data_IF_462735148491
#
_entry.id   IF_462735148491
#
_cell.length_a   1.000
_cell.length_b   1.000
_cell.length_c   1.000
_cell.angle_alpha   90.00
_cell.angle_beta   90.00
_cell.angle_gamma   90.00
#
_symmetry.space_group_name_H-M   'P 1'
#
loop_
_entity.id
_entity.type
_entity.pdbx_description
1 polymer ?
2 non-polymer ?
#
# COMPACT_ATOMS: atom_id res chain seq x y z
N UNK A 22 0.51 -39.19 3.65
CA UNK A 22 0.33 -38.66 5.00
C UNK A 22 -0.41 -37.34 4.94
N UNK A 23 -1.49 -37.20 5.73
CA UNK A 23 -2.27 -35.96 5.68
C UNK A 23 -1.55 -34.77 6.31
N UNK A 24 -0.72 -35.01 7.33
CA UNK A 24 0.06 -33.92 7.92
C UNK A 24 1.19 -33.51 6.99
N UNK A 25 1.81 -34.46 6.30
CA UNK A 25 2.90 -34.13 5.39
C UNK A 25 2.41 -33.48 4.12
N UNK A 26 1.22 -33.85 3.64
CA UNK A 26 0.62 -33.14 2.51
C UNK A 26 0.15 -31.75 2.90
N UNK A 27 -0.10 -31.50 4.19
CA UNK A 27 -0.59 -30.19 4.61
C UNK A 27 0.50 -29.13 4.58
N UNK A 28 1.77 -29.53 4.59
CA UNK A 28 2.89 -28.58 4.50
C UNK A 28 3.60 -28.63 3.17
N UNK A 29 3.80 -29.82 2.59
CA UNK A 29 4.52 -29.92 1.33
C UNK A 29 3.66 -29.59 0.13
N UNK A 30 2.34 -29.50 0.29
CA UNK A 30 1.45 -29.20 -0.82
C UNK A 30 0.51 -28.03 -0.57
N UNK A 31 0.34 -27.58 0.66
CA UNK A 31 -0.57 -26.49 0.95
C UNK A 31 0.14 -25.26 1.49
N UNK A 32 1.00 -25.42 2.50
CA UNK A 32 1.76 -24.29 3.02
C UNK A 32 2.83 -23.87 2.02
N UNK A 33 3.47 -24.85 1.36
CA UNK A 33 4.42 -24.52 0.30
C UNK A 33 3.75 -23.93 -0.93
N UNK A 34 2.45 -24.16 -1.11
CA UNK A 34 1.71 -23.53 -2.19
C UNK A 34 1.08 -22.21 -1.77
N UNK A 35 0.92 -22.01 -0.47
CA UNK A 35 0.41 -20.77 0.05
C UNK A 35 1.52 -19.74 -0.09
N UNK A 36 2.75 -20.14 0.25
CA UNK A 36 3.89 -19.25 0.14
C UNK A 36 4.29 -19.03 -1.32
N UNK A 37 4.04 -20.01 -2.19
CA UNK A 37 4.39 -19.84 -3.60
C UNK A 37 3.41 -18.89 -4.29
N UNK A 38 2.13 -18.97 -3.96
CA UNK A 38 1.20 -17.95 -4.43
C UNK A 38 1.48 -16.62 -3.75
N UNK A 39 1.89 -16.64 -2.49
CA UNK A 39 2.27 -15.40 -1.82
C UNK A 39 3.52 -14.80 -2.41
N UNK A 40 4.39 -15.61 -3.00
CA UNK A 40 5.56 -15.08 -3.68
C UNK A 40 5.20 -14.59 -5.08
N UNK A 41 4.44 -15.39 -5.83
CA UNK A 41 4.25 -15.13 -7.26
C UNK A 41 3.18 -14.08 -7.54
N UNK A 42 2.24 -13.86 -6.62
CA UNK A 42 1.23 -12.83 -6.86
C UNK A 42 1.78 -11.42 -6.70
N UNK A 43 2.90 -11.27 -6.01
CA UNK A 43 3.55 -9.98 -5.86
C UNK A 43 4.50 -9.65 -7.00
N UNK A 44 4.74 -10.58 -7.91
CA UNK A 44 5.71 -10.36 -8.98
C UNK A 44 5.06 -9.53 -10.08
N UNK A 45 5.22 -8.22 -9.99
CA UNK A 45 4.87 -7.29 -11.07
C UNK A 45 6.11 -6.44 -11.27
N UNK A 46 7.00 -6.82 -12.19
CA UNK A 46 8.24 -6.06 -12.37
C UNK A 46 8.02 -4.67 -12.94
N UNK A 47 7.00 -4.48 -13.76
CA UNK A 47 6.72 -3.18 -14.32
C UNK A 47 5.66 -2.42 -13.53
N UNK A 48 5.65 -2.60 -12.21
CA UNK A 48 4.69 -1.88 -11.37
C UNK A 48 5.25 -0.57 -10.85
N UNK A 49 6.54 -0.53 -10.54
CA UNK A 49 7.16 0.73 -10.16
C UNK A 49 7.30 1.66 -11.35
N UNK A 50 7.36 1.10 -12.55
CA UNK A 50 7.58 1.86 -13.78
C UNK A 50 6.30 2.08 -14.56
N UNK A 51 5.15 2.18 -13.87
CA UNK A 51 3.91 2.49 -14.56
C UNK A 51 3.89 3.95 -14.97
N UNK A 52 4.25 4.85 -14.05
CA UNK A 52 4.23 6.28 -14.31
C UNK A 52 5.33 6.76 -15.26
N UNK A 53 6.57 6.22 -15.25
CA UNK A 53 7.45 6.53 -16.39
C UNK A 53 7.01 5.92 -17.70
N UNK A 54 6.18 4.87 -17.68
CA UNK A 54 5.64 4.35 -18.94
C UNK A 54 4.52 5.22 -19.46
N UNK A 55 3.70 5.80 -18.56
CA UNK A 55 2.66 6.72 -18.99
C UNK A 55 3.27 8.02 -19.49
N UNK A 56 4.31 8.49 -18.84
CA UNK A 56 4.95 9.76 -19.19
C UNK A 56 6.11 9.58 -20.18
N UNK A 57 6.31 8.37 -20.69
CA UNK A 57 7.38 8.12 -21.62
C UNK A 57 6.97 8.35 -23.06
N UNK A 58 7.79 7.89 -24.00
CA UNK A 58 7.44 8.04 -25.41
C UNK A 58 6.40 7.06 -25.90
N UNK A 59 6.10 6.01 -25.14
CA UNK A 59 5.17 4.99 -25.61
C UNK A 59 3.73 5.48 -25.53
N UNK A 60 3.27 5.81 -24.33
CA UNK A 60 1.91 6.29 -24.15
C UNK A 60 1.77 7.78 -24.41
N UNK A 61 2.81 8.56 -24.07
CA UNK A 61 2.94 9.99 -24.34
C UNK A 61 1.80 10.79 -23.69
N UNK A 62 1.76 10.74 -22.37
CA UNK A 62 0.85 11.57 -21.59
C UNK A 62 1.61 12.76 -21.02
N UNK A 63 0.88 13.84 -20.79
CA UNK A 63 1.45 15.04 -20.20
C UNK A 63 1.50 14.86 -18.69
N UNK A 64 2.43 15.54 -18.04
CA UNK A 64 2.55 15.42 -16.60
C UNK A 64 1.36 16.05 -15.87
N UNK A 65 0.66 16.93 -16.57
CA UNK A 65 -0.52 17.58 -16.01
C UNK A 65 -1.77 16.73 -16.29
N UNK A 66 -1.61 15.66 -17.06
CA UNK A 66 -2.71 14.77 -17.40
C UNK A 66 -2.70 13.49 -16.59
N UNK A 67 -1.55 13.10 -16.05
CA UNK A 67 -1.46 12.00 -15.11
C UNK A 67 -1.71 12.47 -13.68
N UNK A 68 -1.22 13.67 -13.35
CA UNK A 68 -1.37 14.19 -11.98
C UNK A 68 -2.80 14.58 -11.67
N UNK A 69 -3.55 15.08 -12.65
CA UNK A 69 -4.84 15.68 -12.40
C UNK A 69 -6.02 14.92 -12.97
N UNK A 70 -5.79 13.91 -13.79
CA UNK A 70 -6.88 13.15 -14.37
C UNK A 70 -6.76 11.65 -14.18
N UNK A 71 -5.55 11.12 -14.19
CA UNK A 71 -5.34 9.67 -14.12
C UNK A 71 -5.13 9.20 -12.70
N UNK A 72 -4.24 9.84 -11.96
CA UNK A 72 -3.97 9.46 -10.57
C UNK A 72 -5.05 9.81 -9.53
N UNK A 73 -5.83 10.91 -9.64
CA UNK A 73 -6.91 11.09 -8.63
C UNK A 73 -8.05 10.09 -8.72
N UNK A 74 -8.20 9.32 -9.79
CA UNK A 74 -9.21 8.27 -9.80
C UNK A 74 -8.69 6.98 -9.17
N UNK A 75 -7.44 7.00 -8.74
CA UNK A 75 -6.85 5.89 -8.03
C UNK A 75 -7.40 5.98 -6.62
N UNK A 76 -7.67 7.21 -6.17
CA UNK A 76 -8.27 7.46 -4.87
C UNK A 76 -9.78 7.55 -4.91
N UNK A 77 -10.35 7.88 -6.07
CA UNK A 77 -11.81 7.93 -6.20
C UNK A 77 -12.40 6.54 -6.19
N UNK A 78 -11.91 5.66 -7.06
CA UNK A 78 -12.45 4.32 -7.16
C UNK A 78 -12.08 3.45 -5.97
N UNK A 79 -10.99 3.78 -5.27
CA UNK A 79 -10.63 3.06 -4.05
C UNK A 79 -11.65 3.33 -2.95
N UNK A 80 -12.27 4.52 -2.94
CA UNK A 80 -13.40 4.74 -2.06
C UNK A 80 -14.62 3.96 -2.53
N UNK A 81 -14.77 3.77 -3.84
CA UNK A 81 -15.94 3.10 -4.38
C UNK A 81 -15.90 1.60 -4.17
N UNK A 82 -14.71 0.99 -4.20
CA UNK A 82 -14.60 -0.47 -4.20
C UNK A 82 -14.07 -0.99 -2.88
N UNK A 83 -13.87 -0.15 -1.87
CA UNK A 83 -13.35 -0.65 -0.60
C UNK A 83 -14.38 -1.45 0.16
N UNK A 84 -15.60 -0.92 0.26
CA UNK A 84 -16.70 -1.61 0.92
C UNK A 84 -17.20 -2.84 0.15
N UNK A 85 -17.28 -2.86 -1.20
CA UNK A 85 -17.62 -4.14 -1.84
C UNK A 85 -16.55 -5.22 -1.71
N UNK A 86 -15.28 -4.90 -1.92
CA UNK A 86 -14.24 -5.92 -1.87
C UNK A 86 -13.99 -6.38 -0.43
N UNK A 87 -14.28 -5.55 0.57
CA UNK A 87 -14.22 -6.02 1.96
C UNK A 87 -15.33 -7.02 2.25
N UNK A 88 -16.50 -6.83 1.65
CA UNK A 88 -17.62 -7.73 1.90
C UNK A 88 -17.62 -8.94 0.98
N UNK A 89 -17.15 -8.79 -0.26
CA UNK A 89 -17.08 -9.92 -1.16
C UNK A 89 -15.93 -10.87 -0.84
N UNK A 90 -14.95 -10.43 -0.05
CA UNK A 90 -13.88 -11.34 0.34
C UNK A 90 -14.34 -12.29 1.43
N UNK A 91 -15.15 -11.77 2.35
CA UNK A 91 -15.66 -12.58 3.46
C UNK A 91 -16.85 -13.44 3.04
N UNK A 92 -17.61 -12.99 2.04
CA UNK A 92 -18.78 -13.73 1.58
C UNK A 92 -18.39 -14.87 0.67
N UNK A 93 -17.38 -14.69 -0.18
CA UNK A 93 -16.96 -15.71 -1.12
C UNK A 93 -15.80 -16.56 -0.61
N UNK A 94 -15.45 -16.41 0.68
CA UNK A 94 -14.39 -17.16 1.36
C UNK A 94 -13.03 -16.98 0.69
N UNK A 95 -12.70 -15.72 0.40
CA UNK A 95 -11.34 -15.20 0.24
C UNK A 95 -10.58 -15.66 -1.00
N UNK A 96 -11.05 -16.70 -1.68
CA UNK A 96 -10.37 -17.21 -2.87
C UNK A 96 -10.78 -16.53 -4.18
N UNK A 97 -12.07 -16.30 -4.51
CA UNK A 97 -12.35 -15.60 -5.78
C UNK A 97 -11.95 -14.14 -5.79
N UNK A 98 -11.82 -13.50 -4.63
CA UNK A 98 -11.30 -12.14 -4.60
C UNK A 98 -9.79 -12.15 -4.77
N UNK A 99 -9.12 -13.22 -4.31
CA UNK A 99 -7.74 -13.45 -4.70
C UNK A 99 -7.62 -13.74 -6.19
N UNK A 100 -8.65 -14.34 -6.78
CA UNK A 100 -8.72 -14.48 -8.23
C UNK A 100 -9.11 -13.17 -8.91
N UNK A 101 -9.98 -12.38 -8.28
CA UNK A 101 -10.35 -11.07 -8.82
C UNK A 101 -9.18 -10.10 -8.76
N UNK A 102 -8.35 -10.19 -7.72
CA UNK A 102 -7.17 -9.34 -7.63
C UNK A 102 -6.17 -9.67 -8.73
N UNK A 103 -6.05 -10.96 -9.07
CA UNK A 103 -5.21 -11.32 -10.21
C UNK A 103 -5.84 -10.97 -11.53
N UNK A 104 -7.16 -11.06 -11.64
CA UNK A 104 -7.86 -10.70 -12.87
C UNK A 104 -8.03 -9.20 -13.03
N UNK A 105 -7.89 -8.42 -11.95
CA UNK A 105 -7.83 -6.97 -12.09
C UNK A 105 -6.42 -6.47 -12.31
N UNK A 106 -5.40 -7.22 -11.89
CA UNK A 106 -4.02 -6.85 -12.21
C UNK A 106 -3.71 -7.12 -13.67
N UNK A 107 -4.36 -8.12 -14.27
CA UNK A 107 -4.22 -8.35 -15.70
C UNK A 107 -4.87 -7.21 -16.48
N UNK A 108 -6.04 -6.76 -16.03
CA UNK A 108 -6.74 -5.67 -16.69
C UNK A 108 -6.06 -4.32 -16.51
N UNK A 109 -5.19 -4.19 -15.50
CA UNK A 109 -4.35 -3.00 -15.41
C UNK A 109 -3.25 -3.04 -16.47
N UNK A 110 -2.55 -4.16 -16.57
CA UNK A 110 -1.47 -4.28 -17.54
C UNK A 110 -1.98 -4.47 -18.96
N UNK A 111 -3.23 -4.86 -19.14
CA UNK A 111 -3.82 -4.84 -20.48
C UNK A 111 -4.17 -3.42 -20.90
N UNK A 112 -4.71 -2.62 -19.98
CA UNK A 112 -5.03 -1.24 -20.29
C UNK A 112 -3.78 -0.37 -20.38
N UNK A 113 -2.67 -0.79 -19.76
CA UNK A 113 -1.41 -0.09 -19.94
C UNK A 113 -0.87 -0.29 -21.34
N UNK A 114 -1.02 -1.50 -21.88
CA UNK A 114 -0.39 -1.86 -23.15
C UNK A 114 -1.31 -1.73 -24.34
N UNK A 115 -2.62 -1.68 -24.13
CA UNK A 115 -3.56 -1.52 -25.24
C UNK A 115 -4.33 -0.21 -25.19
N UNK A 116 -4.39 0.45 -24.04
CA UNK A 116 -5.07 1.72 -23.95
C UNK A 116 -4.17 2.88 -24.30
N UNK A 117 -4.74 3.88 -24.96
CA UNK A 117 -3.97 5.02 -25.43
C UNK A 117 -4.54 6.33 -24.91
N UNK A 118 -5.84 6.38 -24.67
CA UNK A 118 -6.51 7.59 -24.25
C UNK A 118 -6.42 7.78 -22.74
N UNK A 119 -7.03 8.85 -22.25
CA UNK A 119 -7.02 9.09 -20.81
C UNK A 119 -8.11 8.28 -20.12
N UNK A 120 -9.24 8.05 -20.80
CA UNK A 120 -10.31 7.26 -20.20
C UNK A 120 -9.92 5.80 -20.07
N UNK A 121 -8.99 5.33 -20.90
CA UNK A 121 -8.46 3.98 -20.70
C UNK A 121 -7.55 3.94 -19.47
N UNK A 122 -6.84 5.02 -19.20
CA UNK A 122 -5.97 5.06 -18.02
C UNK A 122 -6.74 5.41 -16.77
N UNK A 123 -7.88 6.09 -16.89
CA UNK A 123 -8.76 6.23 -15.74
C UNK A 123 -9.46 4.92 -15.42
N UNK A 124 -9.65 4.07 -16.43
CA UNK A 124 -10.12 2.71 -16.21
C UNK A 124 -8.99 1.81 -15.73
N UNK A 125 -7.75 2.14 -16.06
CA UNK A 125 -6.61 1.38 -15.57
C UNK A 125 -6.42 1.60 -14.08
N UNK A 126 -6.58 2.83 -13.61
CA UNK A 126 -6.50 3.10 -12.18
C UNK A 126 -7.78 2.74 -11.44
N UNK A 127 -8.87 2.46 -12.16
CA UNK A 127 -10.03 1.85 -11.52
C UNK A 127 -9.72 0.43 -11.09
N UNK A 128 -9.18 -0.37 -12.01
CA UNK A 128 -8.82 -1.75 -11.70
C UNK A 128 -7.61 -1.84 -10.78
N UNK A 129 -6.78 -0.81 -10.74
CA UNK A 129 -5.66 -0.81 -9.80
C UNK A 129 -6.11 -0.59 -8.38
N UNK A 130 -7.26 0.06 -8.17
CA UNK A 130 -7.83 0.21 -6.85
C UNK A 130 -8.60 -1.01 -6.40
N UNK A 131 -9.04 -1.86 -7.33
CA UNK A 131 -9.62 -3.15 -6.95
C UNK A 131 -8.53 -4.06 -6.42
N UNK A 132 -7.31 -3.96 -6.97
CA UNK A 132 -6.20 -4.73 -6.44
C UNK A 132 -5.71 -4.18 -5.10
N UNK A 133 -5.83 -2.86 -4.89
CA UNK A 133 -5.48 -2.30 -3.59
C UNK A 133 -6.52 -2.65 -2.54
N UNK A 134 -7.79 -2.71 -2.93
CA UNK A 134 -8.84 -3.11 -2.00
C UNK A 134 -8.80 -4.60 -1.69
N UNK A 135 -8.17 -5.40 -2.55
CA UNK A 135 -8.05 -6.83 -2.33
C UNK A 135 -6.70 -7.22 -1.77
N UNK A 136 -5.97 -6.27 -1.18
CA UNK A 136 -4.79 -6.62 -0.42
C UNK A 136 -5.15 -7.21 0.93
N UNK A 137 -6.37 -6.94 1.40
CA UNK A 137 -6.91 -7.57 2.59
C UNK A 137 -7.33 -9.02 2.35
N UNK A 138 -7.33 -9.47 1.10
CA UNK A 138 -7.79 -10.81 0.80
C UNK A 138 -6.81 -11.86 1.27
N UNK A 139 -5.54 -11.71 0.92
CA UNK A 139 -4.57 -12.79 1.12
C UNK A 139 -4.18 -12.96 2.58
N UNK A 140 -4.07 -11.87 3.33
CA UNK A 140 -3.69 -11.99 4.73
C UNK A 140 -4.84 -12.45 5.61
N UNK A 141 -6.08 -12.22 5.19
CA UNK A 141 -7.23 -12.77 5.87
C UNK A 141 -7.62 -14.14 5.33
N UNK A 142 -7.01 -14.57 4.22
CA UNK A 142 -7.21 -15.91 3.71
C UNK A 142 -6.45 -16.94 4.54
N UNK A 143 -5.26 -16.59 5.03
CA UNK A 143 -4.48 -17.51 5.84
C UNK A 143 -5.12 -17.70 7.21
N UNK A 144 -5.90 -16.72 7.68
CA UNK A 144 -6.54 -16.88 8.97
C UNK A 144 -7.69 -17.87 8.91
N UNK A 145 -8.51 -17.79 7.88
CA UNK A 145 -9.65 -18.69 7.78
C UNK A 145 -9.27 -20.06 7.24
N UNK A 146 -8.09 -20.21 6.66
CA UNK A 146 -7.68 -21.50 6.15
C UNK A 146 -6.98 -22.35 7.20
N UNK A 147 -5.98 -21.78 7.85
CA UNK A 147 -5.10 -22.53 8.74
C UNK A 147 -5.74 -22.64 10.11
N UNK A 148 -5.57 -23.81 10.74
CA UNK A 148 -5.98 -24.03 12.12
C UNK A 148 -5.25 -23.06 13.04
N UNK A 149 -5.92 -22.58 14.10
CA UNK A 149 -5.30 -21.57 14.97
C UNK A 149 -4.11 -22.07 15.76
N UNK A 150 -3.95 -23.39 15.92
CA UNK A 150 -2.77 -23.92 16.57
C UNK A 150 -1.54 -23.78 15.69
N UNK A 151 -1.72 -23.81 14.37
CA UNK A 151 -0.62 -23.72 13.42
C UNK A 151 -0.69 -22.44 12.58
N UNK A 152 -1.49 -21.47 13.01
CA UNK A 152 -1.72 -20.29 12.16
C UNK A 152 -0.52 -19.36 12.16
N UNK A 153 0.08 -19.10 13.31
CA UNK A 153 1.14 -18.10 13.41
C UNK A 153 2.43 -18.55 12.72
N UNK A 154 2.62 -19.84 12.54
CA UNK A 154 3.77 -20.32 11.79
C UNK A 154 3.53 -20.24 10.28
N UNK A 155 2.31 -20.56 9.84
CA UNK A 155 2.00 -20.49 8.42
C UNK A 155 1.88 -19.04 7.98
N UNK A 156 1.23 -18.19 8.79
CA UNK A 156 1.16 -16.77 8.48
C UNK A 156 2.52 -16.10 8.57
N UNK A 157 3.41 -16.61 9.42
CA UNK A 157 4.78 -16.11 9.42
C UNK A 157 5.53 -16.49 8.17
N UNK A 158 5.28 -17.70 7.65
CA UNK A 158 5.89 -18.11 6.39
C UNK A 158 5.23 -17.41 5.21
N UNK A 159 3.95 -17.10 5.33
CA UNK A 159 3.23 -16.48 4.22
C UNK A 159 3.57 -15.02 4.08
N UNK A 160 3.74 -14.30 5.20
CA UNK A 160 4.13 -12.90 5.12
C UNK A 160 5.60 -12.74 4.76
N UNK A 161 6.42 -13.74 5.06
CA UNK A 161 7.81 -13.73 4.63
C UNK A 161 7.96 -14.10 3.16
N UNK A 162 6.91 -14.63 2.53
CA UNK A 162 6.91 -14.86 1.10
C UNK A 162 6.40 -13.67 0.32
N UNK A 163 5.44 -12.92 0.87
CA UNK A 163 5.03 -11.69 0.22
C UNK A 163 6.03 -10.56 0.47
N UNK A 164 6.86 -10.67 1.49
CA UNK A 164 7.91 -9.67 1.70
C UNK A 164 9.06 -9.91 0.75
N UNK A 165 9.44 -11.17 0.55
CA UNK A 165 10.43 -11.50 -0.46
C UNK A 165 9.89 -11.27 -1.87
N UNK A 166 8.59 -11.51 -2.08
CA UNK A 166 8.03 -11.37 -3.41
C UNK A 166 7.85 -9.92 -3.83
N UNK A 167 7.52 -9.04 -2.89
CA UNK A 167 7.44 -7.61 -3.19
C UNK A 167 8.83 -7.04 -3.44
N UNK A 168 9.81 -7.47 -2.65
CA UNK A 168 11.19 -7.00 -2.80
C UNK A 168 11.80 -7.48 -4.12
N UNK A 169 11.66 -8.76 -4.44
CA UNK A 169 12.30 -9.28 -5.64
C UNK A 169 11.51 -8.96 -6.91
N UNK A 170 10.29 -8.44 -6.79
CA UNK A 170 9.61 -7.91 -7.97
C UNK A 170 10.20 -6.58 -8.39
N UNK A 171 10.48 -5.72 -7.41
CA UNK A 171 11.07 -4.42 -7.72
C UNK A 171 12.54 -4.54 -8.08
N UNK A 172 13.22 -5.56 -7.55
CA UNK A 172 14.60 -5.82 -7.96
C UNK A 172 14.64 -6.35 -9.38
N UNK A 173 13.76 -7.30 -9.71
CA UNK A 173 13.68 -7.81 -11.08
C UNK A 173 13.20 -6.75 -12.05
N UNK A 174 12.31 -5.86 -11.62
CA UNK A 174 11.95 -4.73 -12.45
C UNK A 174 13.10 -3.76 -12.64
N UNK A 175 13.97 -3.64 -11.64
CA UNK A 175 15.12 -2.74 -11.77
C UNK A 175 16.26 -3.38 -12.55
N UNK A 176 16.47 -4.69 -12.40
CA UNK A 176 17.57 -5.33 -13.11
C UNK A 176 17.29 -5.52 -14.59
N UNK A 177 16.02 -5.42 -15.00
CA UNK A 177 15.74 -5.56 -16.43
C UNK A 177 15.94 -4.24 -17.16
N UNK A 178 15.52 -3.12 -16.57
CA UNK A 178 15.66 -1.86 -17.28
C UNK A 178 17.09 -1.32 -17.19
N UNK A 179 17.85 -1.70 -16.18
CA UNK A 179 19.19 -1.15 -15.98
C UNK A 179 20.28 -2.11 -16.47
N UNK A 180 20.31 -3.33 -15.94
CA UNK A 180 21.31 -4.30 -16.38
C UNK A 180 20.92 -4.89 -17.73
N UNK A 181 19.67 -5.29 -17.88
CA UNK A 181 19.23 -5.90 -19.12
C UNK A 181 18.95 -4.93 -20.25
N UNK A 182 18.81 -3.63 -19.94
CA UNK A 182 18.47 -2.57 -20.90
C UNK A 182 17.18 -2.87 -21.65
N UNK A 183 16.20 -3.39 -20.94
CA UNK A 183 14.89 -3.74 -21.48
C UNK A 183 14.03 -2.49 -21.47
N UNK A 184 13.26 -2.28 -22.54
CA UNK A 184 12.35 -1.15 -22.63
C UNK A 184 11.20 -1.29 -21.63
N UNK A 185 10.41 -0.23 -21.51
CA UNK A 185 9.29 -0.24 -20.59
C UNK A 185 8.13 -1.08 -21.13
N UNK A 186 7.92 -1.05 -22.44
CA UNK A 186 6.83 -1.82 -23.02
C UNK A 186 7.12 -3.32 -22.96
N UNK A 187 8.38 -3.70 -23.19
CA UNK A 187 8.78 -5.10 -23.06
C UNK A 187 8.78 -5.53 -21.59
N UNK A 188 8.97 -4.59 -20.66
CA UNK A 188 8.90 -4.92 -19.25
C UNK A 188 7.46 -5.20 -18.82
N UNK A 189 6.50 -4.46 -19.36
CA UNK A 189 5.10 -4.72 -19.04
C UNK A 189 4.57 -5.97 -19.72
N UNK A 190 5.26 -6.47 -20.75
CA UNK A 190 4.92 -7.78 -21.31
C UNK A 190 5.48 -8.91 -20.45
N UNK A 191 6.66 -8.72 -19.89
CA UNK A 191 7.18 -9.66 -18.89
C UNK A 191 6.31 -9.65 -17.65
N UNK A 192 5.84 -8.47 -17.26
CA UNK A 192 4.95 -8.34 -16.11
C UNK A 192 3.57 -8.93 -16.38
N UNK A 193 3.16 -9.02 -17.64
CA UNK A 193 1.92 -9.73 -17.97
C UNK A 193 2.11 -11.24 -17.93
N UNK A 194 3.33 -11.72 -18.17
CA UNK A 194 3.59 -13.15 -18.10
C UNK A 194 3.64 -13.63 -16.65
N UNK A 195 4.04 -12.77 -15.72
CA UNK A 195 4.03 -13.10 -14.31
C UNK A 195 2.69 -12.87 -13.65
N UNK A 196 1.74 -12.23 -14.34
CA UNK A 196 0.44 -11.94 -13.77
C UNK A 196 -0.64 -12.90 -14.22
N UNK A 197 -0.59 -13.39 -15.46
CA UNK A 197 -1.50 -14.45 -15.86
C UNK A 197 -1.13 -15.76 -15.17
N UNK A 198 0.14 -15.95 -14.84
CA UNK A 198 0.54 -17.10 -14.04
C UNK A 198 0.03 -16.98 -12.62
N UNK A 199 -0.15 -15.76 -12.11
CA UNK A 199 -0.77 -15.56 -10.81
C UNK A 199 -2.28 -15.73 -10.83
N UNK A 200 -2.91 -15.64 -12.00
CA UNK A 200 -4.33 -15.98 -12.11
C UNK A 200 -4.49 -17.49 -12.11
N UNK A 201 -3.60 -18.20 -12.79
CA UNK A 201 -3.63 -19.66 -12.83
C UNK A 201 -3.35 -20.25 -11.46
N UNK A 202 -2.44 -19.65 -10.69
CA UNK A 202 -2.16 -20.13 -9.34
C UNK A 202 -3.32 -19.85 -8.39
N UNK A 203 -4.06 -18.77 -8.61
CA UNK A 203 -5.18 -18.43 -7.73
C UNK A 203 -6.39 -19.32 -7.96
N UNK A 204 -6.44 -20.06 -9.06
CA UNK A 204 -7.53 -20.99 -9.29
C UNK A 204 -7.39 -22.26 -8.47
N UNK A 205 -6.15 -22.63 -8.12
CA UNK A 205 -5.87 -23.88 -7.42
C UNK A 205 -5.66 -23.67 -5.93
N UNK A 206 -6.03 -22.51 -5.41
CA UNK A 206 -5.94 -22.26 -3.98
C UNK A 206 -7.07 -22.97 -3.26
N UNK A 207 -6.73 -23.56 -2.11
CA UNK A 207 -7.70 -24.26 -1.28
C UNK A 207 -8.66 -23.26 -0.66
N UNK A 208 -9.95 -23.44 -0.91
CA UNK A 208 -10.93 -22.56 -0.30
C UNK A 208 -11.08 -22.90 1.18
N UNK A 209 -11.11 -21.89 2.05
CA UNK A 209 -11.28 -22.17 3.48
C UNK A 209 -12.71 -22.57 3.79
N UNK A 210 -12.84 -23.41 4.81
CA UNK A 210 -14.15 -23.92 5.20
C UNK A 210 -14.90 -22.96 6.13
N UNK A 211 -14.27 -21.87 6.53
CA UNK A 211 -14.89 -20.85 7.36
C UNK A 211 -14.55 -19.48 6.80
N UNK A 212 -15.24 -18.46 7.32
CA UNK A 212 -14.84 -17.08 7.10
C UNK A 212 -15.07 -16.31 8.39
N UNK A 213 -14.91 -15.00 8.34
CA UNK A 213 -15.02 -14.18 9.54
C UNK A 213 -16.40 -13.62 9.89
N UNK A 214 -17.21 -13.30 8.89
CA UNK A 214 -18.53 -12.72 9.16
C UNK A 214 -19.67 -13.50 8.54
N UNK A 215 -19.60 -13.79 7.23
CA UNK A 215 -20.77 -14.33 6.56
C UNK A 215 -20.83 -15.84 6.57
N UNK A 216 -19.68 -16.52 6.63
CA UNK A 216 -19.64 -17.98 6.62
C UNK A 216 -18.88 -18.43 7.86
N UNK A 217 -19.59 -18.52 8.99
CA UNK A 217 -19.00 -18.88 10.26
C UNK A 217 -19.29 -20.34 10.57
N UNK A 218 -18.31 -21.02 11.17
CA UNK A 218 -18.44 -22.45 11.44
C UNK A 218 -19.38 -22.72 12.61
N UNK A 219 -19.32 -21.88 13.65
CA UNK A 219 -20.11 -21.99 14.88
C UNK A 219 -19.98 -23.35 15.58
N UNK A 256 -23.68 -7.99 19.73
CA UNK A 256 -22.54 -8.30 20.57
C UNK A 256 -21.33 -7.48 20.19
N UNK A 257 -21.07 -7.38 18.89
CA UNK A 257 -19.86 -6.74 18.40
C UNK A 257 -19.93 -5.23 18.56
N UNK A 258 -21.14 -4.68 18.61
CA UNK A 258 -21.29 -3.26 18.91
C UNK A 258 -21.04 -2.98 20.38
N UNK A 259 -21.28 -3.99 21.23
CA UNK A 259 -21.01 -3.84 22.66
C UNK A 259 -19.51 -3.94 22.94
N UNK A 260 -18.81 -4.78 22.17
CA UNK A 260 -17.37 -4.93 22.40
C UNK A 260 -16.59 -3.77 21.79
N UNK A 261 -17.17 -3.10 20.80
CA UNK A 261 -16.51 -1.95 20.21
C UNK A 261 -16.61 -0.72 21.12
N UNK A 262 -17.80 -0.51 21.69
CA UNK A 262 -18.01 0.68 22.51
C UNK A 262 -17.26 0.63 23.83
N UNK A 263 -16.97 -0.57 24.31
CA UNK A 263 -16.11 -0.71 25.48
C UNK A 263 -14.66 -0.40 25.13
N UNK A 264 -14.20 -0.90 23.99
CA UNK A 264 -12.82 -0.71 23.58
C UNK A 264 -12.57 0.64 22.92
N UNK A 265 -13.63 1.38 22.59
CA UNK A 265 -13.43 2.71 22.03
C UNK A 265 -13.03 3.72 23.10
N UNK A 266 -13.20 3.38 24.37
CA UNK A 266 -12.74 4.20 25.48
C UNK A 266 -11.26 4.00 25.77
N UNK A 267 -10.54 3.20 24.99
CA UNK A 267 -9.13 2.99 25.24
C UNK A 267 -8.32 4.20 24.72
N UNK A 268 -7.32 4.64 25.47
CA UNK A 268 -6.57 5.84 25.04
C UNK A 268 -5.64 5.58 23.87
N UNK A 269 -5.27 4.34 23.60
CA UNK A 269 -4.41 4.02 22.48
C UNK A 269 -5.18 3.60 21.24
N UNK A 270 -6.42 3.13 21.39
CA UNK A 270 -7.22 2.83 20.22
C UNK A 270 -7.79 4.10 19.61
N UNK A 271 -8.03 5.13 20.42
CA UNK A 271 -8.51 6.39 19.87
C UNK A 271 -7.38 7.23 19.30
N UNK A 272 -6.16 7.05 19.81
CA UNK A 272 -5.03 7.82 19.33
C UNK A 272 -4.50 7.26 18.01
N UNK A 273 -4.31 5.95 17.95
CA UNK A 273 -3.68 5.35 16.78
C UNK A 273 -4.65 5.10 15.64
N UNK A 274 -5.95 5.10 15.89
CA UNK A 274 -6.88 5.07 14.77
C UNK A 274 -7.10 6.46 14.20
N UNK A 275 -6.97 7.50 15.02
CA UNK A 275 -6.91 8.86 14.48
C UNK A 275 -5.59 9.12 13.77
N UNK A 276 -4.55 8.38 14.11
CA UNK A 276 -3.35 8.41 13.28
C UNK A 276 -3.58 7.67 11.96
N UNK A 277 -4.35 6.59 11.99
CA UNK A 277 -4.53 5.78 10.80
C UNK A 277 -5.38 6.48 9.75
N UNK A 278 -6.33 7.31 10.17
CA UNK A 278 -7.21 7.95 9.19
C UNK A 278 -6.69 9.31 8.75
N UNK A 279 -5.54 9.74 9.23
CA UNK A 279 -4.98 11.01 8.79
C UNK A 279 -3.55 10.90 8.31
N UNK A 280 -2.72 10.07 8.93
CA UNK A 280 -1.36 9.88 8.45
C UNK A 280 -1.27 8.89 7.30
N UNK A 281 -2.11 7.86 7.28
CA UNK A 281 -2.16 6.96 6.14
C UNK A 281 -2.96 7.53 4.99
N UNK A 282 -3.78 8.55 5.23
CA UNK A 282 -4.38 9.33 4.16
C UNK A 282 -3.42 10.34 3.57
N UNK A 283 -2.28 10.57 4.22
CA UNK A 283 -1.25 11.43 3.68
C UNK A 283 -0.05 10.65 3.21
N UNK A 284 0.16 9.47 3.81
CA UNK A 284 1.20 8.57 3.32
C UNK A 284 0.83 8.02 1.95
N UNK A 285 -0.43 7.64 1.77
CA UNK A 285 -0.84 7.09 0.49
C UNK A 285 -1.10 8.14 -0.57
N UNK A 286 -1.01 9.42 -0.22
CA UNK A 286 -1.03 10.47 -1.23
C UNK A 286 0.36 10.77 -1.76
N UNK A 287 1.39 10.55 -0.95
CA UNK A 287 2.76 10.73 -1.44
C UNK A 287 3.15 9.59 -2.36
N UNK A 288 2.80 8.35 -2.00
CA UNK A 288 3.19 7.20 -2.80
C UNK A 288 2.41 7.07 -4.10
N UNK A 289 1.31 7.81 -4.25
CA UNK A 289 0.63 7.86 -5.55
C UNK A 289 1.31 8.83 -6.50
N UNK A 290 1.92 9.89 -5.97
CA UNK A 290 2.38 11.00 -6.78
C UNK A 290 3.89 11.20 -6.76
N UNK A 291 4.65 10.37 -6.02
CA UNK A 291 6.09 10.58 -6.00
C UNK A 291 6.73 10.09 -7.30
N UNK A 292 6.06 9.22 -8.05
CA UNK A 292 6.59 8.80 -9.33
C UNK A 292 6.28 9.80 -10.43
N UNK A 293 5.31 10.69 -10.20
CA UNK A 293 5.10 11.82 -11.09
C UNK A 293 6.09 12.94 -10.76
N UNK A 294 6.48 13.04 -9.50
CA UNK A 294 7.44 14.06 -9.09
C UNK A 294 8.84 13.73 -9.56
N UNK A 295 9.22 12.45 -9.56
CA UNK A 295 10.52 12.04 -10.08
C UNK A 295 10.60 12.20 -11.60
N UNK A 296 9.47 12.25 -12.28
CA UNK A 296 9.42 12.58 -13.70
C UNK A 296 9.39 14.08 -13.95
N UNK A 297 9.41 14.89 -12.89
CA UNK A 297 9.64 16.32 -13.02
C UNK A 297 11.04 16.72 -12.56
N UNK A 298 11.58 16.02 -11.56
CA UNK A 298 12.95 16.25 -11.12
C UNK A 298 13.93 15.85 -12.20
N UNK A 299 13.88 14.58 -12.63
CA UNK A 299 14.76 14.04 -13.65
C UNK A 299 13.90 13.44 -14.77
N UNK A 300 13.39 14.27 -15.69
CA UNK A 300 12.50 13.76 -16.75
C UNK A 300 13.27 13.08 -17.88
N UNK A 301 13.90 11.95 -17.56
CA UNK A 301 14.71 11.24 -18.53
C UNK A 301 13.85 10.41 -19.46
N UNK A 302 14.47 10.00 -20.57
CA UNK A 302 13.82 9.17 -21.57
C UNK A 302 14.72 7.98 -21.88
N UNK A 303 15.63 7.67 -20.95
CA UNK A 303 16.56 6.57 -21.14
C UNK A 303 15.89 5.22 -20.87
N UNK A 304 15.01 5.18 -19.87
CA UNK A 304 14.43 3.95 -19.30
C UNK A 304 15.51 2.98 -18.84
N UNK A 305 16.64 3.51 -18.40
CA UNK A 305 17.69 2.73 -17.75
C UNK A 305 18.24 3.40 -16.51
N UNK A 306 18.12 4.72 -16.38
CA UNK A 306 18.49 5.44 -15.17
C UNK A 306 17.25 5.98 -14.47
N UNK A 307 16.11 5.31 -14.68
CA UNK A 307 14.87 5.73 -14.05
C UNK A 307 14.87 5.39 -12.56
N UNK A 308 15.25 4.16 -12.20
CA UNK A 308 15.54 3.73 -10.81
C UNK A 308 14.32 3.84 -9.89
N UNK A 309 13.11 3.71 -10.44
CA UNK A 309 11.94 3.63 -9.59
C UNK A 309 11.81 2.27 -8.93
N UNK A 310 12.38 1.22 -9.53
CA UNK A 310 12.33 -0.09 -8.92
C UNK A 310 13.29 -0.26 -7.76
N UNK A 311 14.45 0.39 -7.83
CA UNK A 311 15.39 0.30 -6.72
C UNK A 311 14.91 1.13 -5.53
N UNK A 312 14.16 2.20 -5.77
CA UNK A 312 13.59 2.97 -4.68
C UNK A 312 12.36 2.32 -4.09
N UNK A 313 11.70 1.44 -4.83
CA UNK A 313 10.60 0.65 -4.30
C UNK A 313 11.05 -0.70 -3.75
N UNK A 314 12.30 -1.07 -3.97
CA UNK A 314 12.89 -2.22 -3.30
C UNK A 314 13.65 -1.83 -2.05
N UNK A 315 14.27 -0.65 -2.04
CA UNK A 315 14.91 -0.16 -0.83
C UNK A 315 13.88 0.28 0.21
N UNK A 316 12.73 0.77 -0.23
CA UNK A 316 11.65 1.08 0.70
C UNK A 316 10.98 -0.17 1.23
N UNK A 317 11.11 -1.30 0.53
CA UNK A 317 10.68 -2.58 1.06
C UNK A 317 11.73 -3.17 1.99
N UNK A 318 13.00 -3.04 1.62
CA UNK A 318 14.08 -3.59 2.44
C UNK A 318 14.25 -2.81 3.75
N UNK A 319 14.35 -1.48 3.65
CA UNK A 319 14.42 -0.67 4.87
C UNK A 319 13.08 -0.65 5.59
N UNK A 320 11.97 -0.71 4.84
CA UNK A 320 10.66 -0.76 5.47
C UNK A 320 10.40 -2.04 6.22
N UNK A 321 11.05 -3.14 5.83
CA UNK A 321 10.98 -4.37 6.61
C UNK A 321 11.90 -4.32 7.82
N UNK A 322 12.95 -3.52 7.76
CA UNK A 322 13.86 -3.38 8.89
C UNK A 322 13.20 -2.60 10.02
N UNK A 323 12.63 -1.45 9.69
CA UNK A 323 11.98 -0.62 10.71
C UNK A 323 10.68 -1.24 11.20
N UNK A 324 10.11 -2.12 10.39
CA UNK A 324 8.90 -2.83 10.76
C UNK A 324 9.30 -3.87 11.80
N UNK A 325 10.47 -4.47 11.61
CA UNK A 325 11.00 -5.45 12.54
C UNK A 325 11.55 -4.76 13.79
N UNK A 326 12.19 -3.61 13.60
CA UNK A 326 12.74 -2.86 14.73
C UNK A 326 11.68 -2.15 15.55
N UNK A 327 10.45 -2.08 15.08
CA UNK A 327 9.34 -1.57 15.86
C UNK A 327 8.66 -2.64 16.69
N UNK A 328 9.12 -3.89 16.61
CA UNK A 328 8.57 -4.92 17.47
C UNK A 328 8.99 -4.76 18.91
N UNK A 329 10.16 -4.20 19.15
CA UNK A 329 10.64 -3.90 20.49
C UNK A 329 10.10 -2.57 21.01
N UNK A 330 9.29 -1.88 20.21
CA UNK A 330 8.76 -0.57 20.56
C UNK A 330 7.25 -0.60 20.80
N UNK A 331 6.60 -1.70 20.46
CA UNK A 331 5.15 -1.82 20.63
C UNK A 331 4.66 -1.82 22.07
N UNK A 332 5.51 -2.24 23.00
CA UNK A 332 5.16 -2.31 24.41
C UNK A 332 5.95 -1.31 25.25
N UNK A 333 7.18 -1.01 24.85
CA UNK A 333 8.02 -0.15 25.68
C UNK A 333 7.63 1.32 25.53
N UNK A 334 7.62 1.83 24.30
CA UNK A 334 7.30 3.23 24.06
C UNK A 334 5.81 3.37 23.73
N UNK A 335 4.98 2.91 24.66
CA UNK A 335 3.54 2.93 24.47
C UNK A 335 2.86 4.09 25.16
N UNK A 336 3.42 4.60 26.27
CA UNK A 336 2.84 5.77 26.92
C UNK A 336 3.28 7.05 26.21
N UNK A 337 4.52 7.09 25.74
CA UNK A 337 5.02 8.24 24.98
C UNK A 337 4.69 8.02 23.50
N UNK A 338 3.39 8.08 23.22
CA UNK A 338 2.86 7.67 21.93
C UNK A 338 2.32 8.82 21.10
N UNK A 339 2.08 9.98 21.71
CA UNK A 339 1.79 11.17 20.92
C UNK A 339 3.05 11.91 20.53
N UNK A 340 4.11 11.77 21.32
CA UNK A 340 5.41 12.31 20.95
C UNK A 340 6.12 11.42 19.94
N UNK A 341 5.83 10.12 19.94
CA UNK A 341 6.44 9.22 18.96
C UNK A 341 5.84 9.44 17.57
N UNK A 342 4.54 9.75 17.51
CA UNK A 342 3.92 10.13 16.25
C UNK A 342 4.48 11.45 15.75
N UNK A 343 4.56 12.44 16.65
CA UNK A 343 4.98 13.78 16.28
C UNK A 343 6.44 13.85 15.89
N UNK A 344 7.27 12.92 16.39
CA UNK A 344 8.63 12.86 15.93
C UNK A 344 8.77 12.27 14.55
N UNK A 345 7.88 11.33 14.20
CA UNK A 345 7.95 10.68 12.90
C UNK A 345 7.20 11.49 11.85
N UNK A 346 6.08 12.11 12.24
CA UNK A 346 5.31 12.91 11.30
C UNK A 346 6.05 14.20 10.92
N UNK A 347 6.80 14.78 11.86
CA UNK A 347 7.66 15.89 11.51
C UNK A 347 8.83 15.45 10.65
N UNK A 348 9.30 14.20 10.82
CA UNK A 348 10.26 13.64 9.89
C UNK A 348 9.62 13.41 8.53
N UNK A 349 8.35 12.99 8.52
CA UNK A 349 7.62 12.88 7.25
C UNK A 349 7.29 14.24 6.67
N UNK A 350 7.13 15.26 7.51
CA UNK A 350 6.86 16.60 6.99
C UNK A 350 8.09 17.21 6.35
N UNK A 351 9.28 16.81 6.81
CA UNK A 351 10.50 17.31 6.20
C UNK A 351 10.91 16.55 4.96
N UNK A 352 10.63 15.25 4.93
CA UNK A 352 11.00 14.45 3.76
C UNK A 352 10.09 14.74 2.57
N UNK A 353 8.82 15.05 2.82
CA UNK A 353 7.94 15.47 1.73
C UNK A 353 8.31 16.85 1.25
N UNK A 354 8.71 17.74 2.19
CA UNK A 354 9.23 19.04 1.79
C UNK A 354 10.56 18.94 1.06
N UNK A 355 11.36 17.92 1.40
CA UNK A 355 12.60 17.69 0.65
C UNK A 355 12.30 17.19 -0.76
N UNK A 356 11.22 16.44 -0.93
CA UNK A 356 10.78 16.05 -2.26
C UNK A 356 10.21 17.25 -3.02
N UNK A 357 9.51 18.13 -2.32
CA UNK A 357 8.90 19.28 -2.96
C UNK A 357 9.91 20.37 -3.32
N UNK A 358 11.09 20.36 -2.70
CA UNK A 358 12.07 21.41 -2.93
C UNK A 358 13.09 21.05 -3.99
N UNK A 359 13.41 19.77 -4.14
CA UNK A 359 14.47 19.33 -5.04
C UNK A 359 14.02 19.45 -6.49
N UNK A 360 14.77 20.22 -7.28
CA UNK A 360 14.41 20.49 -8.67
C UNK A 360 15.49 20.13 -9.68
N UNK A 361 16.73 19.95 -9.27
CA UNK A 361 17.75 19.67 -10.26
C UNK A 361 17.75 18.19 -10.63
N UNK A 362 17.97 17.86 -11.90
CA UNK A 362 18.02 16.45 -12.30
C UNK A 362 19.24 15.71 -11.77
N UNK A 363 20.29 16.42 -11.38
CA UNK A 363 21.44 15.76 -10.77
C UNK A 363 21.14 15.30 -9.36
N UNK A 364 20.16 15.92 -8.71
CA UNK A 364 19.79 15.59 -7.33
C UNK A 364 18.59 14.67 -7.26
N UNK A 365 18.42 13.78 -8.24
CA UNK A 365 17.30 12.84 -8.21
C UNK A 365 17.55 11.77 -7.15
N UNK A 366 18.81 11.45 -6.86
CA UNK A 366 19.11 10.44 -5.85
C UNK A 366 18.93 10.97 -4.43
N UNK A 367 18.70 12.27 -4.26
CA UNK A 367 18.18 12.77 -3.00
C UNK A 367 16.69 12.52 -2.88
N UNK A 368 15.96 12.57 -4.00
CA UNK A 368 14.54 12.26 -3.99
C UNK A 368 14.24 10.78 -3.83
N UNK A 369 15.19 9.91 -4.17
CA UNK A 369 15.02 8.49 -3.88
C UNK A 369 15.22 8.21 -2.40
N UNK A 370 16.24 8.85 -1.80
CA UNK A 370 16.46 8.67 -0.38
C UNK A 370 15.40 9.34 0.46
N UNK A 371 14.81 10.44 -0.02
CA UNK A 371 13.75 11.11 0.72
C UNK A 371 12.42 10.39 0.64
N UNK A 372 12.31 9.35 -0.19
CA UNK A 372 11.12 8.52 -0.24
C UNK A 372 11.30 7.15 0.39
N UNK A 373 12.51 6.59 0.32
CA UNK A 373 12.80 5.36 1.04
C UNK A 373 12.78 5.61 2.55
N UNK A 374 13.34 6.73 2.98
CA UNK A 374 13.23 7.12 4.39
C UNK A 374 11.82 7.55 4.76
N UNK A 375 11.02 7.99 3.79
CA UNK A 375 9.64 8.32 4.06
C UNK A 375 8.80 7.07 4.29
N UNK A 376 8.96 6.06 3.42
CA UNK A 376 8.27 4.80 3.62
C UNK A 376 8.89 3.99 4.76
N UNK A 377 10.17 4.22 5.05
CA UNK A 377 10.78 3.53 6.18
C UNK A 377 10.33 4.08 7.52
N UNK A 378 9.94 5.36 7.55
CA UNK A 378 9.45 5.95 8.79
C UNK A 378 7.98 5.69 9.01
N UNK A 379 7.18 5.58 7.94
CA UNK A 379 5.80 5.16 8.08
C UNK A 379 5.71 3.72 8.56
N UNK A 380 6.59 2.86 8.06
CA UNK A 380 6.61 1.46 8.45
C UNK A 380 7.27 1.24 9.80
N UNK A 381 7.73 2.29 10.47
CA UNK A 381 8.09 2.20 11.87
C UNK A 381 6.88 2.37 12.78
N UNK A 382 5.81 2.99 12.29
CA UNK A 382 4.66 3.27 13.13
C UNK A 382 3.52 2.29 12.99
N UNK A 383 3.38 1.68 11.82
CA UNK A 383 2.33 0.71 11.57
C UNK A 383 2.38 -0.41 12.60
N UNK A 384 3.57 -0.94 12.83
CA UNK A 384 3.76 -2.03 13.80
C UNK A 384 3.20 -1.58 15.16
N UNK A 385 3.50 -0.34 15.53
CA UNK A 385 3.02 0.23 16.77
C UNK A 385 1.54 0.59 16.66
N UNK A 386 1.08 0.97 15.46
CA UNK A 386 -0.32 1.32 15.28
C UNK A 386 -1.22 0.11 15.36
N UNK A 387 -0.84 -0.97 14.69
CA UNK A 387 -1.69 -2.15 14.66
C UNK A 387 -1.66 -2.92 15.97
N UNK A 388 -0.58 -2.81 16.74
CA UNK A 388 -0.55 -3.45 18.04
C UNK A 388 -1.46 -2.73 19.02
N UNK A 389 -1.37 -1.40 19.08
CA UNK A 389 -2.14 -0.67 20.07
C UNK A 389 -3.62 -0.59 19.70
N UNK A 390 -3.95 -0.68 18.42
CA UNK A 390 -5.35 -0.82 18.03
C UNK A 390 -5.84 -2.22 18.35
N UNK A 391 -5.17 -3.24 17.83
CA UNK A 391 -5.60 -4.63 18.01
C UNK A 391 -4.84 -5.28 19.17
N UNK A 392 -5.03 -4.73 20.36
CA UNK A 392 -4.47 -5.31 21.57
C UNK A 392 -5.50 -6.07 22.40
N UNK A 393 -6.67 -5.47 22.63
CA UNK A 393 -7.75 -6.14 23.34
C UNK A 393 -8.98 -6.31 22.46
N UNK A 394 -8.80 -6.23 21.14
CA UNK A 394 -9.92 -6.39 20.21
C UNK A 394 -10.10 -7.85 19.84
N UNK A 395 -11.35 -8.24 19.68
CA UNK A 395 -11.65 -9.53 19.08
C UNK A 395 -11.27 -9.51 17.61
N UNK A 396 -10.94 -10.70 17.07
CA UNK A 396 -10.47 -10.80 15.70
C UNK A 396 -11.56 -10.41 14.70
N UNK A 397 -12.81 -10.72 15.02
CA UNK A 397 -13.92 -10.26 14.21
C UNK A 397 -14.13 -8.76 14.35
N UNK A 398 -13.78 -8.21 15.52
CA UNK A 398 -13.86 -6.77 15.74
C UNK A 398 -12.62 -6.07 15.20
N UNK A 399 -11.47 -6.75 15.21
CA UNK A 399 -10.24 -6.17 14.67
C UNK A 399 -10.32 -5.95 13.17
N UNK A 400 -10.98 -6.87 12.46
CA UNK A 400 -11.16 -6.69 11.03
C UNK A 400 -12.13 -5.56 10.69
N UNK A 401 -13.02 -5.20 11.61
CA UNK A 401 -13.95 -4.10 11.38
C UNK A 401 -13.41 -2.77 11.85
N UNK A 402 -12.56 -2.76 12.89
CA UNK A 402 -11.93 -1.51 13.30
C UNK A 402 -10.90 -1.07 12.27
N UNK A 403 -10.11 -2.02 11.75
CA UNK A 403 -9.23 -1.73 10.63
C UNK A 403 -10.00 -1.60 9.33
N UNK A 404 -11.23 -2.09 9.26
CA UNK A 404 -12.05 -1.88 8.08
C UNK A 404 -12.65 -0.50 8.00
N UNK A 405 -12.86 0.16 9.14
CA UNK A 405 -13.33 1.54 9.13
C UNK A 405 -12.19 2.54 9.30
N UNK A 406 -11.02 2.09 9.75
CA UNK A 406 -9.85 2.98 9.73
C UNK A 406 -9.31 3.11 8.31
N UNK A 407 -9.34 2.03 7.54
CA UNK A 407 -8.94 2.10 6.14
C UNK A 407 -10.01 2.78 5.29
N UNK A 408 -11.27 2.75 5.74
CA UNK A 408 -12.31 3.44 5.00
C UNK A 408 -12.29 4.94 5.27
N UNK A 409 -12.15 5.33 6.53
CA UNK A 409 -12.08 6.75 6.85
C UNK A 409 -10.78 7.39 6.39
N UNK A 410 -9.70 6.60 6.26
CA UNK A 410 -8.52 7.12 5.60
C UNK A 410 -8.76 7.33 4.12
N UNK A 411 -9.59 6.49 3.51
CA UNK A 411 -9.95 6.70 2.11
C UNK A 411 -10.94 7.84 1.95
N UNK A 412 -11.75 8.10 2.96
CA UNK A 412 -12.64 9.27 2.95
C UNK A 412 -11.82 10.56 2.95
N UNK A 413 -10.78 10.61 3.79
CA UNK A 413 -9.90 11.78 3.84
C UNK A 413 -9.09 11.88 2.56
N UNK A 414 -8.58 10.75 2.06
CA UNK A 414 -7.79 10.74 0.84
C UNK A 414 -8.62 11.12 -0.39
N UNK A 415 -9.92 10.82 -0.39
CA UNK A 415 -10.78 11.28 -1.47
C UNK A 415 -11.05 12.77 -1.36
N UNK A 416 -11.07 13.32 -0.14
CA UNK A 416 -11.28 14.75 0.05
C UNK A 416 -10.07 15.54 -0.44
N UNK A 417 -8.87 15.09 -0.10
CA UNK A 417 -7.67 15.84 -0.48
C UNK A 417 -7.36 15.67 -1.97
N UNK A 418 -7.69 14.53 -2.58
CA UNK A 418 -7.44 14.38 -4.01
C UNK A 418 -8.40 15.25 -4.83
N UNK A 419 -9.64 15.39 -4.38
CA UNK A 419 -10.59 16.23 -5.11
C UNK A 419 -10.28 17.70 -4.95
N UNK A 420 -9.80 18.11 -3.78
CA UNK A 420 -9.49 19.52 -3.56
C UNK A 420 -8.14 19.89 -4.16
N UNK A 421 -7.10 19.16 -3.78
CA UNK A 421 -5.75 19.57 -4.17
C UNK A 421 -5.41 19.09 -5.57
N UNK A 422 -5.70 17.83 -5.88
CA UNK A 422 -5.09 17.19 -7.05
C UNK A 422 -5.99 17.11 -8.26
N UNK A 423 -7.31 17.01 -8.10
CA UNK A 423 -8.18 16.76 -9.23
C UNK A 423 -8.37 18.03 -10.06
N UNK A 424 -8.55 17.83 -11.37
CA UNK A 424 -8.72 18.96 -12.27
C UNK A 424 -10.11 19.57 -12.14
N UNK A 425 -11.09 18.82 -11.62
CA UNK A 425 -12.39 19.40 -11.34
C UNK A 425 -12.37 20.23 -10.06
N UNK A 426 -11.35 20.07 -9.24
CA UNK A 426 -11.18 20.89 -8.05
C UNK A 426 -10.24 22.04 -8.33
N UNK A 427 -9.01 21.95 -7.85
CA UNK A 427 -8.01 22.98 -8.13
C UNK A 427 -7.00 22.55 -9.18
N UNK A 428 -6.49 21.32 -9.10
CA UNK A 428 -5.58 20.83 -10.12
C UNK A 428 -4.18 21.37 -9.98
N UNK A 429 -3.60 21.24 -8.79
CA UNK A 429 -2.24 21.69 -8.57
C UNK A 429 -1.25 20.75 -9.26
N UNK A 430 -0.13 21.28 -9.75
CA UNK A 430 0.95 20.41 -10.23
C UNK A 430 1.57 19.63 -9.08
N UNK A 431 2.33 18.60 -9.44
CA UNK A 431 2.80 17.64 -8.45
C UNK A 431 3.86 18.21 -7.52
N UNK A 432 4.52 19.31 -7.91
CA UNK A 432 5.44 19.94 -6.98
C UNK A 432 4.72 20.87 -6.02
N UNK A 433 3.59 21.45 -6.45
CA UNK A 433 2.78 22.26 -5.57
C UNK A 433 1.87 21.42 -4.68
N UNK A 434 1.54 20.21 -5.09
CA UNK A 434 0.81 19.31 -4.21
C UNK A 434 1.68 18.85 -3.05
N UNK A 435 2.96 18.60 -3.32
CA UNK A 435 3.87 18.11 -2.29
C UNK A 435 4.23 19.20 -1.29
N UNK A 436 4.14 20.47 -1.68
CA UNK A 436 4.22 21.54 -0.71
C UNK A 436 2.97 21.59 0.15
N UNK A 437 1.82 21.23 -0.41
CA UNK A 437 0.59 21.17 0.37
C UNK A 437 0.52 19.91 1.21
N UNK A 438 1.15 18.81 0.76
CA UNK A 438 1.21 17.61 1.59
C UNK A 438 2.24 17.76 2.70
N UNK A 439 3.29 18.54 2.47
CA UNK A 439 4.25 18.80 3.54
C UNK A 439 3.65 19.67 4.63
N UNK A 440 2.80 20.63 4.26
CA UNK A 440 2.13 21.44 5.27
C UNK A 440 0.93 20.69 5.83
N UNK A 441 0.49 19.62 5.15
CA UNK A 441 -0.51 18.73 5.75
C UNK A 441 0.10 17.89 6.85
N UNK A 442 1.32 17.39 6.63
CA UNK A 442 2.02 16.64 7.66
C UNK A 442 2.56 17.54 8.76
N UNK A 443 2.79 18.82 8.49
CA UNK A 443 3.32 19.70 9.51
C UNK A 443 2.24 20.15 10.48
N UNK A 444 1.04 20.48 9.97
CA UNK A 444 -0.06 20.81 10.86
C UNK A 444 -0.69 19.58 11.48
N UNK A 445 -0.27 18.39 11.06
CA UNK A 445 -0.62 17.15 11.72
C UNK A 445 0.42 16.74 12.76
N UNK A 446 1.69 17.06 12.53
CA UNK A 446 2.73 16.73 13.50
C UNK A 446 2.65 17.62 14.72
N UNK A 447 2.19 18.87 14.57
CA UNK A 447 2.06 19.73 15.73
C UNK A 447 0.79 19.45 16.50
N UNK A 448 -0.19 18.76 15.92
CA UNK A 448 -1.38 18.38 16.67
C UNK A 448 -1.05 17.26 17.64
N UNK A 449 -0.29 16.26 17.20
CA UNK A 449 0.18 15.22 18.11
C UNK A 449 1.29 15.71 19.02
N UNK A 450 2.01 16.77 18.64
CA UNK A 450 3.00 17.33 19.54
C UNK A 450 2.38 18.20 20.62
N UNK A 451 1.30 18.92 20.29
CA UNK A 451 0.56 19.63 21.33
C UNK A 451 -0.21 18.65 22.21
N UNK A 452 -0.63 17.52 21.66
CA UNK A 452 -1.19 16.46 22.47
C UNK A 452 -0.18 15.75 23.33
N UNK A 453 1.09 15.72 22.90
CA UNK A 453 2.14 15.15 23.72
C UNK A 453 2.54 16.08 24.87
N UNK A 454 2.24 17.37 24.76
CA UNK A 454 2.53 18.32 25.81
C UNK A 454 1.32 18.64 26.68
N UNK A 455 0.10 18.48 26.15
CA UNK A 455 -1.08 18.64 26.99
C UNK A 455 -1.22 17.46 27.95
N UNK A 456 -0.96 16.25 27.46
CA UNK A 456 -0.94 15.08 28.34
C UNK A 456 0.37 14.94 29.08
N UNK A 457 1.47 15.49 28.54
CA UNK A 457 2.73 15.51 29.26
C UNK A 457 2.78 16.51 30.38
N UNK A 458 1.90 17.52 30.37
CA UNK A 458 1.81 18.47 31.47
C UNK A 458 1.17 17.82 32.69
N UNK A 459 0.13 17.02 32.48
CA UNK A 459 -0.56 16.34 33.56
C UNK A 459 0.14 15.05 33.95
X LIG B 1 -1.96 -1.30 5.28
X LIG B 1 -2.70 -1.95 6.42
X LIG B 1 -2.45 0.08 5.25
X LIG B 1 -0.33 -1.43 5.70
X LIG B 1 0.69 -1.04 4.68
X LIG B 1 2.08 -1.57 5.09
X LIG B 1 2.28 -1.38 6.39
X LIG B 1 2.13 -3.09 4.94
X LIG B 1 2.45 -3.44 3.67
X LIG B 1 3.24 -3.51 5.95
X LIG B 1 4.56 -3.45 5.36
X LIG B 1 3.17 -2.61 6.92
X LIG B 1 2.54 -3.21 8.11
X LIG B 1 1.23 -3.10 8.25
X LIG B 1 0.86 -3.71 9.38
X LIG B 1 1.96 -4.21 9.97
X LIG B 1 2.16 -4.93 11.14
X LIG B 1 1.14 -5.32 12.07
X LIG B 1 3.40 -5.31 11.46
X LIG B 1 4.43 -5.00 10.66
X LIG B 1 4.23 -4.30 9.52
X LIG B 1 3.00 -3.90 9.16
X LIG B 1 2.15 -5.09 3.45
X LIG B 1 2.77 -5.82 4.62
X LIG B 1 2.71 -5.74 2.19
X LIG B 1 0.55 -5.11 3.66
X LIG B 1 -0.07 -4.14 2.78
X LIG B 1 -1.68 -4.23 2.90
X LIG B 1 -2.06 -5.46 3.03
X LIG B 1 -2.16 -3.53 4.17
X LIG B 1 -2.39 -2.20 3.94
X LIG B 1 -3.46 -4.27 4.50
X LIG B 1 -4.64 -3.68 3.73
X LIG B 1 -3.25 -5.49 4.12
X LIG B 1 -2.87 -6.32 5.28
X LIG B 1 -1.57 -6.50 5.58
X LIG B 1 -1.50 -7.29 6.66
X LIG B 1 -2.76 -7.61 7.05
X LIG B 1 -3.27 -8.37 8.11
X LIG B 1 -2.42 -9.06 9.07
X LIG B 1 -4.58 -8.51 8.25
X LIG B 1 -5.42 -7.89 7.37
X LIG B 1 -4.92 -7.14 6.34
X LIG B 1 -3.60 -6.99 6.19
X LIG C 1 0.41 -7.10 15.62
X LIG C 1 1.33 -6.14 14.90
X LIG C 1 0.51 -6.72 17.03
X LIG C 1 -1.11 -6.80 14.95
X LIG C 1 -2.31 -7.40 15.62
X LIG C 1 -3.46 -7.53 14.61
X LIG C 1 -3.56 -6.44 13.87
X LIG C 1 -3.14 -8.63 13.59
X LIG C 1 -3.53 -9.85 14.06
X LIG C 1 -3.94 -8.20 12.32
X LIG C 1 -5.23 -8.86 12.22
X LIG C 1 -4.13 -6.90 12.44
X LIG C 1 -3.43 -6.18 11.36
X LIG C 1 -2.08 -6.20 11.34
X LIG C 1 -1.59 -5.50 10.29
X LIG C 1 -2.71 -5.03 9.63
X LIG C 1 -2.86 -4.25 8.47
X LIG C 1 -1.81 -3.71 7.66
X LIG C 1 -4.11 -3.96 8.08
X LIG C 1 -5.20 -4.41 8.78
X LIG C 1 -5.03 -5.15 9.88
X LIG C 1 -3.80 -5.46 10.30
X LIG C 1 -3.03 -11.05 12.98
X LIG C 1 -3.76 -10.82 11.68
X LIG C 1 -3.28 -12.50 13.38
X LIG C 1 -1.49 -10.60 12.74
X LIG C 1 -0.69 -10.95 13.91
X LIG C 1 0.82 -10.41 13.72
X LIG C 1 1.21 -10.56 12.51
X LIG C 1 0.86 -8.90 13.96
X LIG C 1 1.03 -8.61 15.28
X LIG C 1 2.08 -8.45 13.12
X LIG C 1 3.36 -8.43 13.94
X LIG C 1 2.19 -9.32 12.17
X LIG C 1 1.83 -8.72 10.87
X LIG C 1 0.54 -8.49 10.58
X LIG C 1 0.49 -7.93 9.34
X LIG C 1 1.76 -7.82 8.87
X LIG C 1 2.30 -7.32 7.70
X LIG C 1 1.47 -6.78 6.61
X LIG C 1 3.62 -7.34 7.54
X LIG C 1 4.44 -7.84 8.52
X LIG C 1 3.94 -8.35 9.71
X LIG C 1 2.58 -8.30 9.84
#
# INVERSE_FOLDING_TARGET
MGSMVPSSPAVEKQVPVEPGPDPELRSWRHLVCYLCFYGFMAQIRPGESFITPYLLGPDKNFTREQVTNEITPVLSYSYLAVLVPVFLLTDYLRYTPVLLLQGLSFVSVWLLLLLGHSVAHMQLMELFYSVTMAARIAYSSYIFSLVRPARYQRVAGYSRAAVLLGVFTSSVLGQLLVTVGRVSFSTLNYISLAFLTFSVVLALFLKRPKRSLFFNRDDRGRCETSASELERMNPGPGGKLGHALRVACGDSVLARMLRELGDSLRRPQLRLWSLWWVFNSAGYYLVVYYVHILWNEVDPTTNSARVYNGAADAASTLLGAITSFAAGFVKIRWARWSKLLIAGVTATQAGLVFLLAHTRHPSSIWLCYAAFVLFRGSYQFLVPIATFQIASSLSKELCALVFGVNTFFATIVKTIITFIVSDVRGLGLPVRKQFQLYSVYFLILSIIYFLGAMLDGLRHCQRGHHPRQPPAQGLRSAAEEKAAQALSVQDKGLGGLQPAQSPPLSPEDKLGSENLYLEVLFQGPFQGGSGGSGHHHHHHHHHH
2BA P O1P O2P O5' C5' C4' O4' C3' O3' C2' O2' C1' N9 C8 N7 C5 C6 N6 N1 C2 N3 C4 P1 O1P1 O2P1 O5'1 C5'1 C4'1 O4'1 C3'1 O3'1 C2'1 O2'1 C1'1 N91 C81 N71 C51 C61 N61 N11 C21 N31 C41
2BA P O1P O2P O5' C5' C4' O4' C3' O3' C2' O2' C1' N9 C8 N7 C5 C6 N6 N1 C2 N3 C4 P1 O1P1 O2P1 O5'1 C5'1 C4'1 O4'1 C3'1 O3'1 C2'1 O2'1 C1'1 N91 C81 N71 C51 C61 N61 N11 C21 N31 C41
#
